data_IF_321588561914
#
_entry.id   IF_321588561914
#
_cell.length_a   1.000
_cell.length_b   1.000
_cell.length_c   1.000
_cell.angle_alpha   90.00
_cell.angle_beta   90.00
_cell.angle_gamma   90.00
#
_symmetry.space_group_name_H-M   'P 1'
#
loop_
_entity.id
_entity.type
_entity.pdbx_description
1 polymer ?
#
# COMPACT_ATOMS: atom_id res chain seq x y z
N UNK A 1 8.33 -1.10 -3.61
CA UNK A 1 7.59 -0.57 -3.42
C UNK A 1 6.60 0.08 -4.17
N UNK A 2 7.12 1.29 -4.54
CA UNK A 2 6.72 2.28 -5.25
C UNK A 2 7.38 1.69 -6.82
N UNK A 3 6.81 2.13 -7.92
CA UNK A 3 7.29 1.91 -9.29
C UNK A 3 7.37 3.04 -9.88
N UNK A 4 6.58 4.23 -10.09
CA UNK A 4 6.66 5.57 -10.15
C UNK A 4 5.81 6.39 -9.50
N UNK A 5 5.88 7.68 -9.41
CA UNK A 5 5.48 9.39 -9.00
C UNK A 5 4.79 10.06 -10.30
N UNK A 6 3.67 10.30 -10.26
CA UNK A 6 3.20 11.49 -11.27
C UNK A 6 2.45 12.91 -10.35
N UNK A 7 2.24 13.22 -11.16
CA UNK A 7 1.62 14.50 -10.83
C UNK A 7 2.36 15.18 -9.77
N UNK A 8 2.99 15.63 -9.19
CA UNK A 8 3.85 16.07 -8.14
C UNK A 8 3.80 17.27 -8.14
N UNK A 9 2.90 17.84 -6.95
CA UNK A 9 2.75 19.37 -6.96
C UNK A 9 3.01 19.54 -5.19
N UNK A 10 3.99 20.80 -5.10
CA UNK A 10 4.14 21.59 -4.00
C UNK A 10 3.62 22.87 -4.09
N UNK A 11 2.94 23.49 -3.05
CA UNK A 11 2.53 24.34 -3.08
C UNK A 11 2.51 25.06 -1.62
N UNK A 12 3.64 26.27 -1.63
CA UNK A 12 3.84 26.87 -0.53
C UNK A 12 2.73 28.09 0.07
N UNK A 13 2.43 28.15 0.99
CA UNK A 13 1.31 28.45 1.42
C UNK A 13 1.35 30.06 2.58
N UNK A 14 3.31 30.18 2.80
CA UNK A 14 3.70 31.27 3.31
C UNK A 14 4.61 30.16 4.62
N UNK A 15 4.73 31.31 5.87
CA UNK A 15 6.02 30.70 6.50
C UNK A 15 5.51 29.17 7.00
N UNK A 16 6.60 28.10 6.92
CA UNK A 16 6.71 26.87 7.36
C UNK A 16 5.42 26.37 7.29
N UNK A 17 4.48 26.56 5.64
CA UNK A 17 3.38 25.68 5.54
C UNK A 17 3.44 25.28 4.13
N UNK A 18 3.98 24.16 3.28
CA UNK A 18 4.05 23.32 2.20
C UNK A 18 2.65 22.69 2.31
N UNK A 19 1.88 22.50 1.61
CA UNK A 19 0.82 21.66 0.85
C UNK A 19 1.69 20.63 -0.58
N UNK A 20 1.72 19.61 -0.13
CA UNK A 20 2.17 18.29 -1.44
C UNK A 20 1.73 17.17 -1.33
N UNK A 21 1.11 17.20 -2.65
CA UNK A 21 0.72 16.36 -3.47
C UNK A 21 1.00 15.43 -4.67
N UNK A 22 0.94 13.91 -4.85
CA UNK A 22 1.42 13.34 -5.31
C UNK A 22 0.48 11.81 -5.95
N UNK A 23 0.41 11.50 -7.12
CA UNK A 23 0.14 10.24 -7.46
C UNK A 23 1.31 9.41 -7.71
N UNK A 24 0.91 7.82 -7.11
CA UNK A 24 2.02 7.63 -6.77
C UNK A 24 1.28 5.72 -7.15
N UNK A 25 1.97 4.84 -8.28
CA UNK A 25 1.79 3.71 -9.09
C UNK A 25 2.88 2.80 -7.86
N UNK A 26 1.91 1.52 -7.53
CA UNK A 26 2.39 0.81 -6.26
C UNK A 26 2.77 -0.57 -7.21
N UNK A 27 4.01 -0.50 -7.30
CA UNK A 27 4.10 -2.35 -7.60
C UNK A 27 3.55 -3.18 -6.74
N UNK A 28 2.18 -3.88 -7.13
CA UNK A 28 1.38 -5.03 -6.18
C UNK A 28 1.68 -5.98 -6.13
N UNK A 29 3.30 -6.53 -6.95
CA UNK A 29 3.77 -7.78 -6.58
C UNK A 29 4.88 -7.83 -5.15
N UNK A 30 5.19 -6.16 -5.33
CA UNK A 30 5.76 -6.17 -4.35
C UNK A 30 5.47 -5.62 -2.76
N UNK A 31 4.21 -5.37 -3.06
CA UNK A 31 2.65 -5.27 -1.73
C UNK A 31 2.16 -6.67 -1.74
N UNK A 32 2.14 -7.48 -2.31
CA UNK A 32 1.47 -8.69 -2.05
C UNK A 32 3.11 -9.41 -1.42
N UNK A 33 4.35 -9.19 -1.68
CA UNK A 33 5.31 -10.03 -1.54
C UNK A 33 5.46 -9.59 -0.34
N UNK A 34 5.53 -8.08 0.36
CA UNK A 34 5.39 -7.46 1.90
C UNK A 34 4.41 -8.84 2.73
N UNK A 35 3.49 -8.46 1.92
CA UNK A 35 2.07 -9.23 3.03
C UNK A 35 2.36 -10.45 3.39
N UNK A 36 2.79 -11.26 2.25
CA UNK A 36 3.48 -12.78 2.31
C UNK A 36 4.70 -13.38 3.54
N UNK A 37 4.90 -11.89 3.46
CA UNK A 37 6.24 -12.32 4.45
C UNK A 37 5.80 -12.21 6.25
N UNK A 38 4.50 -12.16 6.10
CA UNK A 38 3.24 -12.43 7.16
C UNK A 38 3.00 -13.82 7.58
N UNK A 39 3.15 -14.38 6.70
CA UNK A 39 2.19 -16.00 6.69
C UNK A 39 3.12 -16.96 6.22
N UNK A 40 3.02 -18.35 6.99
CA UNK A 40 3.06 -19.81 6.66
C UNK A 40 2.05 -20.32 5.31
N UNK A 41 3.35 -19.73 4.41
CA UNK A 41 3.43 -19.99 3.23
C UNK A 41 3.43 -21.79 3.16
N UNK A 42 3.79 -22.55 3.81
CA UNK A 42 3.66 -24.13 3.99
C UNK A 42 1.76 -24.46 4.83
N UNK A 43 1.65 -23.83 5.18
CA UNK A 43 0.48 -24.07 6.01
C UNK A 43 -0.94 -23.89 4.78
N UNK A 44 -0.69 -22.54 4.19
CA UNK A 44 -1.10 -22.27 3.18
C UNK A 44 -1.55 -23.29 1.87
N UNK A 45 -0.23 -23.16 1.45
CA UNK A 45 -0.29 -24.18 0.42
C UNK A 45 -1.18 -25.66 0.60
N UNK A 46 -0.72 -26.35 2.07
CA UNK A 46 -1.36 -27.35 2.40
C UNK A 46 -2.82 -27.38 2.46
N UNK A 47 -3.79 -25.90 2.91
CA UNK A 47 -4.42 -25.58 3.26
C UNK A 47 -5.49 -25.69 1.62
N UNK A 48 -4.80 -24.99 0.56
CA UNK A 48 -5.31 -25.03 -0.69
C UNK A 48 -5.44 -26.20 -1.39
N UNK A 49 -4.54 -27.08 -1.18
CA UNK A 49 -4.67 -28.46 -1.65
C UNK A 49 -5.55 -29.61 -1.19
N UNK A 50 -6.19 -28.58 0.22
CA UNK A 50 -7.54 -29.34 0.86
C UNK A 50 -8.89 -29.17 -0.13
N UNK A 51 -8.88 -27.65 -0.84
CA UNK A 51 -10.19 -27.37 -1.58
C UNK A 51 -11.08 -27.81 -2.64
N UNK A 52 -11.77 -28.69 -2.43
CA UNK A 52 -12.71 -29.08 -3.51
C UNK A 52 -13.53 -28.67 -4.56
N UNK A 53 -13.63 -26.92 -3.93
CA UNK A 53 -14.86 -26.65 -4.44
C UNK A 53 -14.03 -24.82 -5.03
N UNK A 54 -14.71 -24.72 -6.14
CA UNK A 54 -14.19 -22.78 -6.92
C UNK A 54 -14.99 -22.43 -5.92
N UNK A 55 -15.74 -22.37 -4.66
CA UNK A 55 -16.31 -21.01 -3.60
C UNK A 55 -15.56 -21.07 -2.66
N UNK A 56 -14.36 -22.48 -2.46
CA UNK A 56 -13.26 -21.83 -1.33
C UNK A 56 -12.37 -21.66 -2.12
N UNK A 57 -11.91 -21.65 -2.95
CA UNK A 57 -10.99 -20.85 -3.87
C UNK A 57 -11.01 -19.41 -3.77
N UNK A 58 -12.43 -19.11 -4.22
CA UNK A 58 -12.87 -17.51 -4.49
C UNK A 58 -12.63 -16.98 -3.12
N UNK A 59 -13.26 -17.37 -1.70
CA UNK A 59 -13.12 -17.25 -0.57
C UNK A 59 -11.76 -16.90 -0.34
N UNK A 60 -10.73 -17.70 -0.40
CA UNK A 60 -9.66 -17.65 -0.05
C UNK A 60 -8.84 -16.42 -0.94
N UNK A 61 -9.06 -16.42 -2.22
CA UNK A 61 -8.78 -15.19 -3.03
C UNK A 61 -9.45 -13.81 -2.51
N UNK A 62 -10.83 -13.85 -2.25
CA UNK A 62 -11.12 -12.47 -1.77
C UNK A 62 -10.20 -12.35 -0.47
N UNK A 63 -10.19 -13.13 0.42
CA UNK A 63 -9.74 -12.34 2.10
C UNK A 63 -8.18 -11.95 1.38
N UNK A 64 -7.30 -12.80 0.78
CA UNK A 64 -6.03 -12.39 0.19
C UNK A 64 -5.80 -11.00 -0.52
N UNK A 65 -7.02 -10.99 -1.02
CA UNK A 65 -6.87 -9.55 -1.91
C UNK A 65 -7.19 -7.93 -1.41
N UNK A 66 -8.51 -8.63 0.21
CA UNK A 66 -8.51 -7.28 0.68
C UNK A 66 -7.06 -7.12 1.73
N UNK A 67 -6.62 -8.34 2.20
CA UNK A 67 -5.35 -7.98 2.89
C UNK A 67 -4.08 -7.13 2.46
N UNK A 68 -3.87 -7.45 0.69
CA UNK A 68 -2.91 -6.60 0.13
C UNK A 68 -3.85 -5.46 0.02
N UNK A 69 -5.01 -5.00 -0.25
CA UNK A 69 -5.04 -3.55 -0.36
C UNK A 69 -4.91 -2.78 0.82
N UNK A 70 -5.21 -3.96 1.85
CA UNK A 70 -5.56 -2.70 3.39
C UNK A 70 -3.80 -2.91 3.40
N UNK A 71 -2.81 -3.33 3.30
CA UNK A 71 -1.31 -3.68 3.28
C UNK A 71 -0.69 -2.14 2.52
N UNK A 72 -1.73 -2.31 1.16
CA UNK A 72 -1.17 -1.36 0.24
C UNK A 72 -1.68 0.58 0.91
N UNK A 73 -2.97 0.18 1.38
CA UNK A 73 -2.83 1.43 2.28
C UNK A 73 -2.64 2.20 3.56
N UNK A 74 -2.34 1.43 3.82
CA UNK A 74 -0.67 0.89 5.16
C UNK A 74 0.68 1.75 4.88
N UNK A 75 0.79 1.36 4.05
CA UNK A 75 2.38 1.61 3.34
C UNK A 75 2.63 2.93 2.63
N UNK A 76 0.83 3.49 2.07
CA UNK A 76 0.80 5.22 1.87
C UNK A 76 0.96 6.11 2.88
N UNK A 77 0.24 5.43 4.50
CA UNK A 77 0.44 6.33 5.43
C UNK A 77 1.65 6.13 5.88
N UNK A 78 2.37 5.25 5.82
CA UNK A 78 3.82 5.13 6.64
C UNK A 78 4.23 6.18 5.33
N UNK A 79 4.55 6.54 4.51
CA UNK A 79 5.03 7.37 3.39
C UNK A 79 4.65 8.27 3.58
N UNK A 80 3.17 9.02 4.04
CA UNK A 80 2.93 10.62 4.62
C UNK A 80 3.31 10.58 5.62
N UNK A 81 3.19 9.98 6.74
CA UNK A 81 3.96 9.84 8.26
C UNK A 81 5.31 10.21 7.88
N UNK A 82 6.42 9.60 7.24
CA UNK A 82 7.93 9.81 6.77
C UNK A 82 8.02 10.99 6.28
N UNK A 83 6.97 11.61 4.95
CA UNK A 83 7.41 12.59 4.66
C UNK A 83 7.56 14.05 5.41
N UNK A 84 6.03 13.69 6.28
CA UNK A 84 6.27 14.80 7.52
C UNK A 84 7.27 14.86 8.44
N UNK A 85 7.74 13.60 9.04
CA UNK A 85 8.47 13.56 9.73
C UNK A 85 9.78 14.56 9.82
N UNK A 86 10.43 13.76 8.19
CA UNK A 86 11.36 14.13 7.38
C UNK A 86 11.46 15.54 6.78
N UNK A 87 10.11 16.33 7.04
CA UNK A 87 10.11 17.47 6.41
C UNK A 87 8.71 18.25 6.89
N UNK A 88 9.27 19.30 8.52
CA UNK A 88 8.76 19.70 9.52
C UNK A 88 7.60 20.58 8.64
N UNK A 89 7.85 21.85 7.52
CA UNK A 89 7.68 22.49 7.13
C UNK A 89 6.22 21.97 5.90
N UNK A 90 6.04 20.81 5.78
CA UNK A 90 4.78 19.68 4.94
C UNK A 90 4.03 19.44 6.35
N UNK A 91 2.78 20.63 5.71
CA UNK A 91 1.53 20.77 6.67
C UNK A 91 0.55 19.61 6.42
N UNK A 92 0.35 19.37 5.07
CA UNK A 92 -0.45 18.72 4.25
C UNK A 92 0.70 17.90 3.34
N UNK A 93 0.20 16.18 3.53
CA UNK A 93 0.62 15.48 2.41
C UNK A 93 -0.35 14.78 1.77
N UNK A 94 -0.88 14.66 0.67
CA UNK A 94 -1.74 13.62 -0.17
C UNK A 94 -1.18 12.67 -1.22
N UNK A 95 -1.57 11.29 -0.93
CA UNK A 95 -0.90 10.60 -2.22
C UNK A 95 -1.95 10.03 -2.70
N UNK A 96 -2.20 10.23 -3.65
CA UNK A 96 -3.36 9.16 -4.68
C UNK A 96 -2.54 8.08 -4.83
N UNK A 97 -3.31 7.03 -4.91
CA UNK A 97 -3.16 5.58 -5.57
C UNK A 97 -3.44 5.96 -7.07
N UNK A 98 -2.64 5.33 -8.06
CA UNK A 98 -2.87 5.53 -9.64
C UNK A 98 -3.73 4.22 -9.94
#
# INVERSE_FOLDING_TARGET
IIRSIHDVKATDLGPDSVRFKAEVNFDGREVTRLHLQKLDLERILKDIQGYTTVTELERFLLEHGEQVVDKLGSEVDRIEMKLKKDNPEIRHVDLEIL
#
